data_IF_506822745273
#
_entry.id   IF_506822745273
#
_cell.length_a   1.000
_cell.length_b   1.000
_cell.length_c   1.000
_cell.angle_alpha   90.00
_cell.angle_beta   90.00
_cell.angle_gamma   90.00
#
_symmetry.space_group_name_H-M   'P 1'
#
loop_
_entity.id
_entity.type
_entity.pdbx_description
1 polymer ?
#
# COMPACT_ATOMS: atom_id res chain seq x y z
N UNK A 1 -6.73 6.48 -12.72
CA UNK A 1 -5.66 5.65 -11.63
C UNK A 1 -4.28 5.84 -12.40
N UNK A 2 -2.99 6.82 -12.44
CA UNK A 2 -1.95 6.07 -13.02
C UNK A 2 -0.75 5.62 -11.49
N UNK A 3 0.06 4.83 -11.75
CA UNK A 3 0.53 5.12 -10.89
C UNK A 3 2.01 5.83 -10.67
N UNK A 4 2.28 6.34 -9.46
CA UNK A 4 3.06 7.19 -9.33
C UNK A 4 3.22 8.40 -9.77
N UNK A 5 1.48 9.19 -10.28
CA UNK A 5 1.14 10.60 -10.65
C UNK A 5 1.23 11.22 -9.23
N UNK A 6 0.70 10.69 -8.42
CA UNK A 6 0.97 11.27 -7.28
C UNK A 6 1.78 10.77 -6.45
N UNK A 7 3.19 11.22 -5.81
CA UNK A 7 4.19 10.55 -5.02
C UNK A 7 3.38 10.42 -3.16
N UNK A 8 4.07 9.07 -2.40
CA UNK A 8 3.96 9.13 -1.65
C UNK A 8 3.95 10.53 -0.57
N UNK A 9 2.62 10.23 0.53
CA UNK A 9 2.61 11.83 1.23
C UNK A 9 2.56 11.30 2.49
N UNK A 10 3.55 12.07 3.14
CA UNK A 10 4.20 12.44 4.40
C UNK A 10 3.98 13.17 5.11
N UNK A 11 2.88 14.35 4.50
CA UNK A 11 2.80 15.62 4.97
C UNK A 11 1.30 15.85 5.80
N UNK A 12 0.37 15.07 5.60
CA UNK A 12 -1.04 14.53 5.63
C UNK A 12 -0.90 14.21 7.32
N UNK A 13 -0.32 13.20 7.35
CA UNK A 13 0.24 12.74 8.72
C UNK A 13 1.83 12.60 8.62
N UNK A 14 2.33 12.90 9.62
CA UNK A 14 4.13 13.32 9.73
C UNK A 14 4.55 11.97 10.26
N UNK A 15 3.72 11.19 11.20
CA UNK A 15 4.50 9.54 12.11
C UNK A 15 4.34 8.88 10.70
N UNK A 16 3.58 9.24 9.13
CA UNK A 16 3.62 7.80 8.39
C UNK A 16 3.45 8.27 6.92
N UNK A 17 4.15 8.05 6.12
CA UNK A 17 4.02 8.06 4.41
C UNK A 17 2.96 7.18 3.96
N UNK A 18 1.85 8.00 3.19
CA UNK A 18 0.73 7.08 2.10
C UNK A 18 0.64 7.05 1.11
N UNK A 19 0.83 6.09 0.69
CA UNK A 19 1.02 5.59 -0.80
C UNK A 19 -0.95 6.38 -1.63
N UNK A 20 -0.60 6.68 -2.90
CA UNK A 20 -1.75 6.86 -3.28
C UNK A 20 -2.82 5.86 -3.53
N UNK A 21 -2.00 4.89 -3.88
CA UNK A 21 -3.66 3.29 -3.66
C UNK A 21 -3.80 3.54 -2.73
N UNK A 22 -3.55 3.76 -1.60
CA UNK A 22 -4.47 3.76 -0.50
C UNK A 22 -5.42 4.82 -0.47
N UNK A 23 -5.11 5.74 -0.61
CA UNK A 23 -6.46 7.28 -0.88
C UNK A 23 -7.07 6.88 -1.62
N UNK A 24 -7.21 6.54 -2.97
CA UNK A 24 -7.94 5.34 -3.65
C UNK A 24 -8.39 4.26 -3.58
N UNK A 25 -8.37 3.78 -2.52
CA UNK A 25 -8.84 2.55 -2.11
C UNK A 25 -10.61 2.47 -2.09
N UNK A 26 -11.14 1.63 -2.94
CA UNK A 26 -12.66 1.20 -2.59
C UNK A 26 -13.27 1.06 -1.79
N UNK A 27 -14.05 2.49 -1.39
CA UNK A 27 -14.51 2.48 -0.04
C UNK A 27 -16.28 2.45 0.17
N UNK A 28 -16.86 2.64 -1.11
CA UNK A 28 -17.88 2.98 -0.95
C UNK A 28 -18.90 2.65 -0.30
N UNK A 29 -19.01 1.63 -0.29
CA UNK A 29 -20.22 0.49 0.58
C UNK A 29 -19.88 0.81 2.06
N UNK A 30 -17.98 0.44 1.85
CA UNK A 30 -18.17 0.53 3.86
C UNK A 30 -18.30 1.94 4.06
N UNK A 31 -18.86 3.10 3.50
CA UNK A 31 -18.41 4.53 3.60
C UNK A 31 -20.06 4.62 4.30
N UNK A 32 -20.88 4.23 2.84
CA UNK A 32 -22.35 4.23 2.77
C UNK A 32 -23.24 3.26 4.37
N UNK A 33 -22.62 2.57 5.17
CA UNK A 33 -23.48 2.10 6.38
C UNK A 33 -23.95 3.01 6.69
N UNK A 34 -23.57 4.33 7.61
CA UNK A 34 -23.67 4.92 8.17
C UNK A 34 -25.64 5.27 7.78
N UNK A 35 -25.63 5.51 6.49
CA UNK A 35 -26.84 5.83 5.82
C UNK A 35 -28.21 4.73 5.67
N UNK A 36 -27.66 3.34 6.62
CA UNK A 36 -28.91 2.33 6.46
C UNK A 36 -29.07 2.03 8.09
N UNK A 37 -28.51 2.85 8.92
CA UNK A 37 -28.16 2.54 10.58
C UNK A 37 -30.01 3.18 11.30
N UNK A 38 -30.31 4.27 10.61
CA UNK A 38 -31.91 5.12 10.96
C UNK A 38 -32.31 4.18 10.84
N UNK A 39 -32.61 2.90 9.55
CA UNK A 39 -33.61 2.25 9.48
C UNK A 39 -32.84 1.14 11.05
N UNK A 40 -34.43 0.50 11.12
CA UNK A 40 -34.44 -0.61 12.09
C UNK A 40 -33.90 -1.50 11.69
N UNK A 41 -32.14 -1.31 11.69
CA UNK A 41 -31.15 -2.10 11.25
C UNK A 41 -31.32 -3.48 12.54
N UNK A 42 -31.55 -4.30 12.46
CA UNK A 42 -31.82 -5.55 13.40
C UNK A 42 -30.72 -5.69 14.22
N UNK A 43 -31.08 -5.21 15.75
CA UNK A 43 -30.07 -5.68 16.53
C UNK A 43 -28.81 -6.81 16.90
N UNK A 44 -29.53 -8.16 16.09
CA UNK A 44 -28.79 -9.32 15.71
C UNK A 44 -27.71 -8.69 15.27
N UNK A 45 -26.25 -8.73 15.87
CA UNK A 45 -24.77 -8.65 15.60
C UNK A 45 -24.50 -9.45 14.49
N UNK A 46 -25.16 -11.06 14.42
CA UNK A 46 -25.33 -11.63 13.50
C UNK A 46 -24.99 -11.15 11.65
N UNK A 47 -26.20 -10.77 11.75
CA UNK A 47 -27.08 -10.08 10.68
C UNK A 47 -25.81 -9.26 9.90
N UNK A 48 -25.65 -8.21 11.15
CA UNK A 48 -24.78 -6.87 10.49
C UNK A 48 -23.37 -7.69 9.88
N UNK A 49 -23.20 -8.55 10.65
CA UNK A 49 -21.64 -8.86 10.44
C UNK A 49 -21.94 -9.49 9.24
N UNK A 50 -22.64 -9.97 8.17
CA UNK A 50 -23.46 -11.16 7.50
C UNK A 50 -23.65 -9.52 6.11
N UNK A 51 -23.93 -8.48 6.77
CA UNK A 51 -24.21 -7.29 5.47
C UNK A 51 -23.10 -7.05 5.28
N UNK A 52 -22.43 -6.60 6.47
CA UNK A 52 -20.58 -5.73 6.58
C UNK A 52 -19.88 -6.47 5.58
N UNK A 53 -19.94 -8.33 5.44
CA UNK A 53 -19.46 -9.21 4.67
C UNK A 53 -19.68 -9.07 3.04
N UNK A 54 -21.39 -8.82 2.95
CA UNK A 54 -21.67 -8.43 1.18
C UNK A 54 -20.91 -7.01 0.63
N UNK A 55 -21.36 -6.21 1.96
CA UNK A 55 -20.56 -4.66 1.79
C UNK A 55 -18.91 -4.47 1.09
N UNK A 56 -17.75 -5.39 1.92
CA UNK A 56 -17.29 -5.34 1.58
C UNK A 56 -16.44 -5.96 0.74
N UNK A 57 -17.30 -7.53 0.10
CA UNK A 57 -17.19 -8.15 -1.43
C UNK A 57 -17.28 -7.38 -2.65
N UNK A 58 -18.07 -6.55 -2.17
CA UNK A 58 -18.62 -5.57 -3.25
C UNK A 58 -17.34 -4.50 -3.49
N UNK A 59 -16.99 -3.76 -2.76
CA UNK A 59 -15.96 -3.13 -2.31
C UNK A 59 -14.76 -3.95 -3.24
N UNK A 60 -14.01 -4.58 -2.83
CA UNK A 60 -13.12 -5.49 -2.93
C UNK A 60 -12.71 -5.70 -4.61
N UNK A 61 -14.35 -6.14 -4.99
CA UNK A 61 -14.31 -6.62 -6.20
C UNK A 61 -14.39 -5.96 -7.46
N UNK A 62 -14.51 -4.34 -6.43
CA UNK A 62 -14.52 -2.90 -7.69
C UNK A 62 -13.09 -3.06 -7.78
N UNK A 63 -12.43 -2.60 -6.62
CA UNK A 63 -11.14 -2.46 -6.53
C UNK A 63 -9.85 -3.37 -7.15
N UNK A 64 -10.07 -4.42 -7.58
CA UNK A 64 -9.93 -5.61 -7.85
C UNK A 64 -9.93 -5.47 -9.55
N UNK A 65 -11.48 -5.08 -9.65
CA UNK A 65 -10.96 -4.82 -11.61
C UNK A 65 -10.72 -3.73 -11.83
N UNK A 66 -10.26 -2.25 -10.62
CA UNK A 66 -9.78 -0.89 -11.02
C UNK A 66 -8.41 -0.89 -11.02
N UNK A 67 -7.54 -2.22 -10.25
CA UNK A 67 -6.18 -2.76 -9.98
C UNK A 67 -5.83 -3.54 -11.56
N UNK A 68 -6.67 -4.01 -12.18
CA UNK A 68 -6.46 -4.70 -13.53
C UNK A 68 -6.65 -3.89 -14.38
N UNK A 69 -7.39 -3.04 -14.13
CA UNK A 69 -7.39 -2.09 -15.15
C UNK A 69 -6.51 -0.99 -15.23
N UNK A 70 -5.90 -0.41 -14.30
CA UNK A 70 -4.67 0.16 -13.66
C UNK A 70 -3.35 -0.43 -14.36
N UNK A 71 -3.00 -1.63 -14.32
CA UNK A 71 -2.35 -2.77 -14.74
C UNK A 71 -2.55 -2.99 -16.37
N UNK A 72 -3.37 -2.66 -17.23
CA UNK A 72 -3.71 -2.75 -18.96
C UNK A 72 -4.03 -4.36 -18.53
N UNK A 73 -4.93 -4.74 -17.89
CA UNK A 73 -5.55 -5.95 -17.81
C UNK A 73 -4.28 -6.50 -17.98
N UNK A 74 -3.19 -6.99 -17.36
CA UNK A 74 -1.62 -7.85 -17.62
C UNK A 74 -2.28 -8.28 -16.23
N UNK A 75 -1.70 -9.73 -16.36
CA UNK A 75 -2.19 -10.61 -14.97
C UNK A 75 -0.08 -10.79 -14.54
N UNK A 76 0.41 -10.06 -14.18
CA UNK A 76 1.65 -9.85 -13.64
C UNK A 76 2.01 -10.01 -12.44
N UNK A 77 3.47 -9.83 -11.66
CA UNK A 77 3.75 -9.64 -10.40
C UNK A 77 3.29 -8.33 -9.86
N UNK A 78 3.12 -7.38 -10.69
CA UNK A 78 2.73 -6.09 -10.13
C UNK A 78 1.35 -5.99 -9.81
N UNK A 79 0.14 -6.64 -10.94
CA UNK A 79 -1.03 -6.53 -10.06
C UNK A 79 -1.19 -7.88 -9.06
N UNK A 80 -0.39 -9.20 -9.04
CA UNK A 80 -0.54 -9.64 -7.79
C UNK A 80 0.00 -8.63 -6.48
N UNK A 81 1.05 -8.04 -6.62
CA UNK A 81 1.54 -7.11 -5.59
C UNK A 81 0.33 -5.75 -5.14
N UNK A 82 -0.54 -5.78 -6.01
CA UNK A 82 -1.43 -4.61 -6.05
C UNK A 82 -3.06 -5.32 -4.60
N UNK A 83 -2.93 -6.20 -5.44
CA UNK A 83 -4.21 -7.26 -4.72
C UNK A 83 -3.87 -7.58 -3.68
N UNK A 84 -2.61 -7.62 -3.12
CA UNK A 84 -2.10 -8.15 -1.94
C UNK A 84 -1.77 -6.40 -0.76
N UNK A 85 -1.27 -5.75 -1.43
CA UNK A 85 -1.71 -4.73 -0.88
C UNK A 85 -2.69 -3.58 -0.60
N UNK A 86 -3.97 -4.01 -1.21
CA UNK A 86 -4.92 -3.55 -1.01
C UNK A 86 -5.96 -4.15 -0.05
N UNK A 87 -5.89 -5.36 -0.37
CA UNK A 87 -6.69 -6.37 0.17
C UNK A 87 -6.10 -6.29 1.83
N UNK A 88 -4.58 -6.20 1.79
CA UNK A 88 -4.17 -6.38 3.58
C UNK A 88 -4.64 -4.86 4.00
N UNK A 89 -4.50 -3.82 3.36
CA UNK A 89 -5.51 -2.25 4.09
C UNK A 89 -6.63 -2.63 4.21
N UNK A 90 -7.42 -3.52 3.32
CA UNK A 90 -9.20 -3.68 4.17
C UNK A 90 -9.15 -4.45 5.21
N UNK A 91 -8.02 -5.41 5.41
CA UNK A 91 -7.25 -6.34 6.54
C UNK A 91 -7.32 -4.68 7.95
N UNK A 92 -6.48 -4.04 7.43
CA UNK A 92 -5.91 -3.11 8.50
C UNK A 92 -7.24 -2.50 9.09
N UNK A 93 -8.22 -1.89 8.24
CA UNK A 93 -8.89 -0.84 8.46
C UNK A 93 -10.32 -1.71 8.65
N UNK A 94 -10.65 -3.04 8.85
CA UNK A 94 -11.52 -3.98 9.54
C UNK A 94 -11.05 -4.54 10.72
N UNK A 95 -9.66 -4.65 10.86
CA UNK A 95 -9.34 -4.66 12.27
C UNK A 95 -8.70 -3.59 13.03
N UNK A 96 -8.79 -2.16 12.36
CA UNK A 96 -8.79 -0.96 13.41
C UNK A 96 -7.01 -0.41 13.58
N UNK A 97 -6.05 -1.25 12.45
CA UNK A 97 -4.57 -0.96 12.60
C UNK A 97 -4.12 -0.16 11.58
N UNK A 98 -5.14 0.40 10.87
CA UNK A 98 -4.90 1.25 9.29
C UNK A 98 -3.89 2.22 9.66
N UNK A 99 -3.09 3.05 9.03
CA UNK A 99 -2.88 3.71 9.45
C UNK A 99 -2.93 5.23 8.94
N UNK A 100 -3.75 5.45 7.95
CA UNK A 100 -4.46 6.42 6.91
C UNK A 100 -5.62 7.24 8.28
N UNK A 101 -6.48 6.64 8.67
CA UNK A 101 -7.79 7.34 9.76
C UNK A 101 -8.04 9.05 9.19
N UNK A 102 -7.99 9.07 8.08
CA UNK A 102 -8.33 10.40 7.87
C UNK A 102 -9.89 10.88 6.95
N UNK A 103 -10.67 11.56 6.90
CA UNK A 103 -11.74 11.57 6.13
C UNK A 103 -12.85 10.80 6.00
N UNK A 104 -13.02 9.99 4.91
CA UNK A 104 -13.84 8.89 5.01
C UNK A 104 -13.46 7.49 5.64
N UNK A 105 -12.01 7.66 5.98
CA UNK A 105 -11.80 6.27 6.83
C UNK A 105 -12.16 6.46 8.20
N UNK A 106 -12.56 7.41 8.74
CA UNK A 106 -13.05 7.74 10.00
C UNK A 106 -14.58 7.41 9.97
N UNK A 107 -14.83 8.04 9.30
CA UNK A 107 -16.29 7.32 8.76
C UNK A 107 -16.47 5.72 8.99
N UNK A 108 -15.63 4.67 7.93
CA UNK A 108 -15.57 3.92 7.92
C UNK A 108 -15.38 3.17 9.55
N UNK A 109 -14.01 3.58 9.72
CA UNK A 109 -13.98 3.34 11.52
C UNK A 109 -15.16 3.32 12.45
N UNK A 110 -15.90 4.72 12.58
CA UNK A 110 -17.10 4.32 13.23
C UNK A 110 -18.08 3.54 12.39
N UNK A 111 -18.30 2.97 11.36
CA UNK A 111 -19.15 2.06 11.28
C UNK A 111 -18.81 0.79 11.78
N UNK A 112 -17.73 0.49 11.60
CA UNK A 112 -17.12 -0.92 12.18
C UNK A 112 -17.31 -0.83 13.56
N UNK A 113 -17.01 0.55 14.31
CA UNK A 113 -17.54 0.40 16.06
C UNK A 113 -18.72 0.06 16.24
N UNK A 114 -19.69 0.60 15.18
CA UNK A 114 -21.02 0.39 15.37
C UNK A 114 -21.32 -1.14 15.66
N UNK A 115 -20.76 -1.76 14.45
CA UNK A 115 -21.36 -2.72 14.41
C UNK A 115 -20.24 -4.01 15.34
N UNK A 116 -19.29 -3.74 15.76
CA UNK A 116 -18.35 -4.27 16.95
C UNK A 116 -18.54 -4.44 18.01
N UNK A 117 -18.96 -2.57 18.33
CA UNK A 117 -18.69 -2.77 19.59
C UNK A 117 -17.60 -2.01 19.80
N UNK A 118 -17.36 -1.06 21.04
CA UNK A 118 -16.08 -0.06 21.90
C UNK A 118 -15.67 -0.82 22.86
N UNK A 119 -15.85 -1.90 23.43
CA UNK A 119 -15.10 -2.73 24.52
C UNK A 119 -14.23 -3.44 24.09
N UNK A 120 -13.26 -3.75 25.31
CA UNK A 120 -11.63 -4.15 24.80
C UNK A 120 -11.99 -5.21 24.49
N UNK A 121 -12.65 -5.99 24.19
CA UNK A 121 -12.38 -7.43 23.10
C UNK A 121 -13.09 -6.84 21.85
N UNK A 122 -13.68 -5.95 21.53
CA UNK A 122 -13.76 -5.55 20.04
C UNK A 122 -13.29 -5.49 19.13
N UNK A 123 -11.88 -5.28 19.25
CA UNK A 123 -11.16 -5.36 18.56
C UNK A 123 -9.92 -6.48 17.92
N UNK A 124 -10.49 -7.77 19.50
CA UNK A 124 -10.30 -8.79 19.33
C UNK A 124 -11.58 -9.95 18.12
N UNK A 125 -12.40 -9.46 18.56
CA UNK A 125 -13.69 -9.91 17.55
C UNK A 125 -13.33 -9.33 16.20
N UNK A 126 -12.78 -8.57 15.42
CA UNK A 126 -12.56 -7.43 14.70
C UNK A 126 -11.72 -8.40 13.47
N UNK A 127 -10.79 -9.08 14.59
CA UNK A 127 -9.29 -9.78 14.10
C UNK A 127 -9.77 -11.28 13.59
N UNK A 128 -11.10 -11.60 14.92
CA UNK A 128 -11.71 -13.07 14.52
C UNK A 128 -12.21 -13.06 13.34
N UNK A 129 -13.23 -11.94 12.95
CA UNK A 129 -14.03 -11.91 11.68
C UNK A 129 -13.48 -11.65 10.87
N UNK A 130 -12.15 -11.27 10.57
CA UNK A 130 -11.52 -10.72 9.20
C UNK A 130 -10.33 -12.15 8.99
N UNK A 131 -10.02 -12.58 10.01
CA UNK A 131 -9.62 -13.93 9.49
C UNK A 131 -9.77 -14.91 9.65
N UNK A 132 -11.20 -15.05 9.52
CA UNK A 132 -12.61 -16.04 8.79
C UNK A 132 -13.02 -15.70 7.57
N UNK A 133 -12.76 -14.24 7.08
CA UNK A 133 -13.47 -13.51 5.94
C UNK A 133 -12.16 -12.95 4.44
N UNK A 134 -11.17 -12.82 5.26
CA UNK A 134 -9.77 -12.53 4.00
C UNK A 134 -9.88 -13.53 2.75
N UNK A 135 -9.78 -14.86 2.95
CA UNK A 135 -10.08 -15.63 1.88
C UNK A 135 -11.03 -15.44 1.14
N UNK A 136 -12.52 -14.93 1.53
CA UNK A 136 -13.01 -14.72 0.78
C UNK A 136 -13.33 -13.24 0.09
N UNK A 137 -12.68 -12.58 1.08
CA UNK A 137 -12.30 -10.77 0.15
C UNK A 137 -11.10 -10.97 -1.06
N UNK A 138 -10.20 -11.82 -0.94
CA UNK A 138 -9.05 -11.90 -2.02
C UNK A 138 -9.67 -12.78 -2.86
N UNK A 139 -10.82 -13.63 -2.87
CA UNK A 139 -11.39 -14.52 -3.84
C UNK A 139 -12.50 -12.89 -4.73
N UNK A 140 -12.87 -12.31 -4.05
CA UNK A 140 -13.81 -11.51 -4.47
C UNK A 140 -12.95 -10.25 -5.55
N UNK A 141 -12.00 -9.47 -4.79
CA UNK A 141 -11.12 -8.90 -5.79
C UNK A 141 -10.37 -9.58 -7.00
N UNK A 142 -10.54 -11.07 -6.90
CA UNK A 142 -10.04 -11.78 -8.05
C UNK A 142 -11.38 -12.05 -9.36
N UNK A 143 -12.33 -11.58 -8.93
CA UNK A 143 -13.69 -12.01 -9.44
C UNK A 143 -13.25 -11.75 -11.09
N UNK A 144 -12.94 -10.07 -11.39
CA UNK A 144 -12.54 -9.91 -12.66
C UNK A 144 -11.67 -10.92 -13.19
N UNK A 145 -10.53 -11.14 -12.69
CA UNK A 145 -9.43 -12.09 -13.38
C UNK A 145 -10.13 -13.82 -13.96
N UNK A 146 -11.33 -14.39 -13.20
CA UNK A 146 -12.15 -15.29 -12.96
C UNK A 146 -12.75 -15.51 -14.15
N UNK A 147 -13.78 -13.76 -14.05
CA UNK A 147 -14.43 -14.03 -15.43
C UNK A 147 -14.08 -14.10 -16.42
N UNK A 148 -12.68 -13.75 -16.73
CA UNK A 148 -11.91 -13.96 -17.61
C UNK A 148 -11.26 -15.34 -18.40
N UNK A 149 -10.74 -16.29 -16.89
CA UNK A 149 -10.31 -17.05 -16.92
C UNK A 149 -10.42 -18.50 -16.56
N UNK A 150 -11.44 -17.95 -16.01
CA UNK A 150 -12.62 -19.41 -15.04
C UNK A 150 -11.50 -19.86 -14.16
N UNK A 151 -11.52 -21.25 -13.97
CA UNK A 151 -10.64 -21.56 -12.68
C UNK A 151 -9.20 -21.51 -12.89
N UNK A 152 -8.98 -20.96 -14.00
CA UNK A 152 -7.24 -20.80 -14.26
C UNK A 152 -7.10 -19.95 -12.82
N UNK A 153 -7.76 -18.71 -12.90
CA UNK A 153 -7.37 -17.39 -11.85
C UNK A 153 -6.67 -17.93 -10.93
N UNK A 154 -6.61 -18.63 -9.83
CA UNK A 154 -6.21 -19.15 -8.82
C UNK A 154 -4.53 -19.42 -8.70
N UNK A 155 -3.95 -19.34 -9.57
CA UNK A 155 -2.85 -19.68 -10.13
C UNK A 155 -1.98 -18.37 -10.47
N UNK A 156 -2.79 -17.24 -10.83
CA UNK A 156 -2.43 -15.96 -11.41
C UNK A 156 -1.30 -15.27 -10.01
N UNK A 157 -2.81 -15.21 -8.63
CA UNK A 157 -1.93 -14.63 -8.15
C UNK A 157 -2.00 -15.69 -6.45
N UNK A 158 -1.10 -16.24 -5.69
CA UNK A 158 -0.56 -16.86 -5.18
C UNK A 158 -1.86 -16.47 -4.21
N UNK A 159 -2.49 -16.91 -3.27
CA UNK A 159 -3.72 -16.81 -2.07
C UNK A 159 -3.23 -16.88 -1.00
N UNK A 160 -2.03 -17.84 -0.81
CA UNK A 160 -1.35 -18.10 0.81
C UNK A 160 -0.90 -16.77 0.84
N UNK A 161 0.05 -16.07 -0.21
CA UNK A 161 1.00 -14.84 0.02
C UNK A 161 0.00 -13.48 0.16
N UNK A 162 -1.38 -13.70 -0.45
CA UNK A 162 -2.12 -12.48 -0.04
C UNK A 162 -2.67 -12.25 0.84
N UNK A 163 -3.21 -13.28 1.36
CA UNK A 163 -3.61 -13.31 2.80
C UNK A 163 -2.81 -13.49 4.17
N UNK A 164 -1.60 -13.78 3.83
CA UNK A 164 -0.96 -13.78 4.95
C UNK A 164 -0.81 -12.43 5.93
N UNK A 165 -1.26 -12.44 6.91
CA UNK A 165 -1.31 -10.91 7.97
C UNK A 165 0.35 -10.42 8.62
N UNK A 166 0.57 -9.57 7.99
CA UNK A 166 2.02 -8.70 8.10
C UNK A 166 1.60 -7.44 8.51
N UNK A 167 2.44 -6.62 9.28
CA UNK A 167 1.90 -5.42 9.70
C UNK A 167 1.78 -4.23 8.49
N UNK A 168 1.05 -3.33 8.32
CA UNK A 168 0.70 -2.19 7.81
C UNK A 168 2.18 -1.58 6.91
N UNK A 169 2.71 -1.76 8.03
CA UNK A 169 4.23 -0.46 7.67
C UNK A 169 5.08 -2.00 7.00
N UNK A 170 5.13 -2.76 7.21
CA UNK A 170 5.95 -3.43 6.27
C UNK A 170 5.66 -3.85 5.06
N UNK A 171 4.09 -4.18 5.10
CA UNK A 171 3.47 -4.01 3.31
C UNK A 171 3.79 -2.65 2.66
N UNK A 172 3.92 -1.41 3.66
CA UNK A 172 4.13 -0.20 3.05
C UNK A 172 5.78 0.19 2.51
N UNK A 173 6.58 -0.74 3.01
CA UNK A 173 8.01 -0.57 3.09
C UNK A 173 8.04 -1.55 1.45
N UNK A 174 7.51 -2.40 1.46
CA UNK A 174 7.67 -3.31 0.29
C UNK A 174 7.24 -2.55 -0.95
N UNK A 175 5.50 -2.26 -0.67
CA UNK A 175 5.27 -1.66 -1.79
C UNK A 175 6.26 0.27 -2.33
N UNK A 176 6.78 0.69 -1.18
CA UNK A 176 7.70 1.91 -1.36
C UNK A 176 8.79 1.74 -2.00
N UNK A 177 10.14 0.43 -2.03
CA UNK A 177 10.92 -0.05 -2.03
C UNK A 177 10.58 -0.20 -4.06
N UNK A 178 9.40 -0.94 -3.95
CA UNK A 178 8.96 -1.16 -5.39
C UNK A 178 8.92 -0.16 -6.23
N UNK A 179 8.01 0.72 -6.04
CA UNK A 179 8.25 2.09 -6.79
C UNK A 179 9.39 2.98 -6.80
N UNK A 180 10.30 3.14 -5.42
CA UNK A 180 11.69 3.43 -5.60
C UNK A 180 12.60 2.38 -6.72
N UNK A 181 12.97 1.55 -7.00
CA UNK A 181 13.41 1.21 -8.29
C UNK A 181 12.94 1.03 -9.25
N UNK A 182 11.51 1.39 -9.38
CA UNK A 182 10.86 1.66 -10.63
C UNK A 182 11.16 3.18 -11.31
N UNK A 183 11.18 4.43 -10.43
CA UNK A 183 11.29 5.69 -10.04
C UNK A 183 13.12 6.29 -10.79
N UNK A 184 14.19 5.11 -10.01
CA UNK A 184 15.79 5.32 -9.58
C UNK A 184 15.89 5.67 -11.38
N UNK A 185 15.97 4.16 -12.10
CA UNK A 185 16.61 4.54 -12.95
C UNK A 185 15.82 5.75 -14.29
N UNK A 186 14.91 5.92 -14.35
CA UNK A 186 13.82 7.13 -15.01
C UNK A 186 14.65 8.25 -14.68
N UNK A 187 14.38 8.53 -13.09
CA UNK A 187 15.58 9.78 -13.10
C UNK A 187 16.59 9.91 -13.36
N UNK A 188 17.86 9.00 -13.37
CA UNK A 188 18.78 9.02 -13.24
C UNK A 188 19.71 8.64 -15.10
N UNK A 189 18.41 7.97 -15.63
CA UNK A 189 18.45 8.40 -17.20
C UNK A 189 17.96 10.04 -17.46
N UNK A 190 16.73 10.78 -17.22
CA UNK A 190 16.69 11.75 -17.37
C UNK A 190 17.92 13.13 -16.98
N UNK A 191 18.87 12.11 -15.63
CA UNK A 191 20.22 13.37 -15.68
C UNK A 191 20.98 13.13 -16.23
N UNK A 192 21.09 11.65 -16.82
CA UNK A 192 22.36 11.36 -17.63
C UNK A 192 22.07 12.48 -19.13
N UNK A 193 21.05 12.49 -19.43
CA UNK A 193 20.63 12.93 -21.27
C UNK A 193 21.87 14.17 -21.11
N UNK A 194 21.46 14.90 -19.95
CA UNK A 194 21.79 16.35 -19.91
C UNK A 194 22.92 16.84 -19.41
N UNK A 195 23.49 15.73 -18.21
CA UNK A 195 24.63 16.05 -17.66
C UNK A 195 26.08 15.16 -17.80
N UNK A 196 25.95 13.73 -18.95
CA UNK A 196 26.41 12.63 -19.07
C UNK A 196 28.15 13.83 -19.85
N UNK A 197 28.89 13.32 -19.56
CA UNK A 197 30.27 14.03 -20.22
C UNK A 197 30.90 15.29 -19.14
N UNK A 198 31.55 15.87 -20.24
CA UNK A 198 32.40 17.18 -20.02
C UNK A 198 31.56 18.33 -20.72
N UNK A 199 32.33 19.83 -20.51
CA UNK A 199 31.81 20.82 -21.29
C UNK A 199 33.40 20.93 -22.21
N UNK A 200 34.15 20.62 -21.33
CA UNK A 200 35.93 20.86 -21.99
C UNK A 200 36.95 19.57 -21.26
N UNK A 201 37.90 19.63 -21.45
CA UNK A 201 38.70 18.74 -21.10
C UNK A 201 38.90 18.33 -19.70
N UNK A 202 38.61 19.25 -18.78
CA UNK A 202 38.51 18.98 -17.48
C UNK A 202 37.28 19.29 -16.66
N UNK A 203 36.32 19.88 -17.27
CA UNK A 203 35.00 20.51 -16.27
C UNK A 203 33.56 19.81 -16.72
N UNK A 204 33.02 19.12 -15.77
CA UNK A 204 31.75 18.63 -16.07
C UNK A 204 30.91 19.53 -16.31
N UNK A 205 29.68 18.82 -17.32
CA UNK A 205 28.77 19.70 -18.03
C UNK A 205 28.03 20.93 -16.67
N UNK A 206 27.80 20.01 -15.41
CA UNK A 206 27.23 20.78 -14.33
C UNK A 206 27.70 21.97 -13.85
N UNK A 207 28.83 22.14 -13.75
CA UNK A 207 30.01 23.44 -13.62
C UNK A 207 28.77 24.39 -14.03
N UNK A 208 28.62 24.55 -15.76
CA UNK A 208 28.47 25.74 -16.68
C UNK A 208 27.12 25.69 -17.44
N UNK A 209 26.36 24.27 -17.73
CA UNK A 209 25.46 23.99 -18.87
C UNK A 209 24.10 23.80 -17.66
N UNK A 210 23.48 25.20 -18.13
CA UNK A 210 21.96 25.13 -17.06
C UNK A 210 21.19 24.25 -17.23
N UNK A 211 21.25 23.65 -18.51
CA UNK A 211 19.94 22.88 -18.77
C UNK A 211 20.39 21.27 -17.92
N UNK A 212 21.69 21.23 -17.95
CA UNK A 212 22.56 20.12 -16.52
C UNK A 212 22.49 20.56 -14.71
N UNK A 213 22.58 21.57 -15.03
CA UNK A 213 22.12 22.38 -13.69
C UNK A 213 20.83 22.03 -12.82
N UNK A 214 20.03 22.37 -13.89
CA UNK A 214 18.79 22.12 -13.53
C UNK A 214 18.18 20.92 -13.58
N UNK A 215 18.60 20.05 -14.62
CA UNK A 215 18.68 18.57 -14.29
C UNK A 215 18.93 18.26 -13.03
N UNK A 216 20.33 18.60 -12.07
CA UNK A 216 20.57 18.12 -11.11
C UNK A 216 19.75 18.66 -9.88
N UNK A 217 19.24 19.74 -10.13
CA UNK A 217 17.85 20.38 -9.32
C UNK A 217 17.05 19.71 -9.00
N UNK A 218 16.33 19.31 -10.28
CA UNK A 218 14.74 18.16 -10.41
C UNK A 218 15.01 16.70 -9.71
N UNK A 219 16.44 16.08 -9.77
CA UNK A 219 17.30 14.92 -9.45
C UNK A 219 17.01 15.34 -7.51
N UNK A 220 17.63 16.11 -7.06
CA UNK A 220 17.99 16.48 -6.11
C UNK A 220 17.03 16.28 -5.31
N UNK A 221 15.79 17.23 -5.73
CA UNK A 221 14.17 17.50 -5.09
C UNK A 221 13.86 16.26 -5.09
N UNK A 222 13.90 14.98 -6.57
CA UNK A 222 13.30 13.91 -6.06
C UNK A 222 14.00 13.15 -4.71
N UNK A 223 15.16 13.12 -4.99
CA UNK A 223 15.95 11.64 -4.16
C UNK A 223 15.51 12.41 -2.45
N UNK A 224 15.21 13.86 -2.43
CA UNK A 224 15.11 14.50 -1.26
C UNK A 224 13.44 13.90 -0.61
N UNK A 225 12.58 13.60 -1.58
CA UNK A 225 11.49 13.55 -1.06
C UNK A 225 11.94 12.00 -0.92
N UNK A 226 12.22 11.25 -1.54
CA UNK A 226 12.49 9.47 -1.25
C UNK A 226 13.23 9.44 0.14
N UNK A 227 14.51 10.00 0.59
CA UNK A 227 15.07 10.05 1.81
C UNK A 227 14.46 10.53 3.02
N UNK A 228 13.09 11.72 2.73
CA UNK A 228 12.33 11.70 3.90
C UNK A 228 11.16 10.78 4.41
N UNK A 229 10.54 10.30 2.67
CA UNK A 229 9.79 9.29 2.91
C UNK A 229 10.57 7.78 3.41
N UNK A 230 11.40 7.84 3.14
CA UNK A 230 12.57 6.19 4.07
C UNK A 230 12.69 6.70 4.68
N UNK A 231 12.99 7.60 5.25
CA UNK A 231 13.19 8.06 7.24
C UNK A 231 11.72 8.28 8.23
N UNK A 232 10.67 9.02 7.40
CA UNK A 232 9.31 8.49 8.16
C UNK A 232 8.86 7.16 8.41
N UNK A 233 8.95 6.47 6.71
CA UNK A 233 8.94 4.88 7.16
C UNK A 233 9.54 3.98 7.71
N UNK A 234 10.74 3.96 7.95
CA UNK A 234 12.04 3.41 8.86
C UNK A 234 11.59 3.92 9.85
N UNK A 235 11.74 4.61 10.50
CA UNK A 235 11.22 5.17 12.26
C UNK A 235 9.52 4.88 12.43
N UNK A 236 9.03 4.52 11.55
CA UNK A 236 7.49 4.11 12.12
C UNK A 236 7.41 2.66 12.05
N UNK A 237 8.41 2.12 10.91
CA UNK A 237 8.68 0.85 11.01
C UNK A 237 9.15 -0.11 12.74
N UNK A 238 10.51 0.83 13.02
CA UNK A 238 10.78 0.65 14.67
C UNK A 238 10.17 1.26 15.40
N UNK A 239 8.79 1.52 15.73
CA UNK A 239 7.64 2.12 16.49
C UNK A 239 6.79 0.71 17.05
N UNK A 240 6.07 0.97 15.40
CA UNK A 240 5.52 -0.45 14.94
C UNK A 240 6.15 -2.03 15.91
N UNK A 241 7.63 -2.28 15.40
CA UNK A 241 7.99 -3.17 16.40
C UNK A 241 8.52 -3.71 17.52
N UNK A 242 8.84 -2.41 17.97
CA UNK A 242 8.94 -2.46 19.45
C UNK A 242 7.48 -2.42 20.35
N UNK A 243 6.29 -2.45 19.68
CA UNK A 243 5.07 -2.41 20.27
C UNK A 243 4.17 -3.99 20.09
N UNK A 244 4.79 -4.94 18.64
CA UNK A 244 4.44 -6.25 18.66
C UNK A 244 5.36 -7.05 19.20
N UNK A 245 4.27 -7.98 20.31
CA UNK A 245 4.58 -8.87 20.36
C UNK A 245 5.15 -10.47 19.84
N UNK A 246 5.08 -10.03 18.49
CA UNK A 246 4.90 -11.02 17.12
C UNK A 246 6.24 -11.20 16.93
N UNK A 247 7.35 -12.39 16.47
CA UNK A 247 8.71 -12.28 16.12
C UNK A 247 8.26 -12.37 14.20
N UNK A 248 8.61 -11.65 13.46
CA UNK A 248 8.23 -11.54 11.78
C UNK A 248 9.72 -12.32 11.38
N UNK A 249 9.78 -13.45 10.93
CA UNK A 249 10.76 -14.35 10.79
C UNK A 249 12.02 -13.65 10.15
N UNK A 250 12.48 -13.15 9.67
CA UNK A 250 14.07 -12.97 8.99
C UNK A 250 14.08 -11.63 9.22
N UNK A 251 13.31 -10.67 9.79
CA UNK A 251 13.03 -9.11 9.55
C UNK A 251 13.15 -8.23 10.98
N UNK A 252 14.65 -7.54 10.54
CA UNK A 252 15.00 -7.33 12.24
C UNK A 252 15.54 -5.82 12.23
N UNK A 253 15.49 -5.17 10.80
CA UNK A 253 15.50 -3.71 10.13
C UNK A 253 14.91 -3.82 9.09
N UNK A 254 14.32 -2.31 9.28
CA UNK A 254 13.73 -2.20 7.32
C UNK A 254 14.41 -2.60 6.61
N UNK A 255 16.21 -2.49 6.22
CA UNK A 255 16.34 -3.12 5.08
C UNK A 255 16.04 -4.49 4.65
N UNK A 256 15.54 -5.00 5.88
CA UNK A 256 15.60 -6.71 5.86
C UNK A 256 14.24 -6.58 4.93
N UNK A 257 13.23 -5.81 5.00
CA UNK A 257 11.97 -6.07 4.01
C UNK A 257 12.36 -5.66 2.37
N UNK A 258 13.22 -4.36 2.11
CA UNK A 258 13.79 -4.34 0.98
C UNK A 258 14.49 -5.62 0.36
N UNK A 259 15.50 -6.25 1.06
CA UNK A 259 15.65 -7.41 0.71
C UNK A 259 15.00 -8.49 0.47
N UNK A 260 13.95 -8.62 1.43
CA UNK A 260 13.35 -9.55 1.20
C UNK A 260 12.46 -9.68 -0.44
N UNK A 261 12.09 -8.11 -0.67
CA UNK A 261 10.99 -7.83 -1.49
C UNK A 261 11.75 -7.33 -3.05
N UNK A 262 12.80 -6.67 -2.77
CA UNK A 262 13.44 -6.33 -4.21
C UNK A 262 14.56 -7.37 -4.84
N UNK A 263 14.63 -7.42 -5.78
CA UNK A 263 15.36 -8.52 -6.78
C UNK A 263 17.10 -7.66 -6.77
N UNK A 264 18.22 -8.44 -5.91
CA UNK A 264 19.17 -8.01 -6.06
C UNK A 264 19.30 -6.50 -5.41
N UNK A 265 18.71 -6.36 -4.50
CA UNK A 265 19.26 -4.96 -3.55
C UNK A 265 20.33 -5.49 -2.64
N UNK A 266 20.92 -3.73 -2.44
CA UNK A 266 22.20 -3.91 -2.15
C UNK A 266 22.10 -2.60 -0.85
N UNK A 267 21.97 -2.76 0.32
CA UNK A 267 21.89 -1.66 1.28
C UNK A 267 22.88 -0.45 1.01
N UNK A 268 24.05 -1.22 0.80
CA UNK A 268 25.23 0.22 0.60
C UNK A 268 24.95 0.82 -0.35
N UNK A 269 24.60 0.45 -1.85
CA UNK A 269 24.10 1.60 -2.75
C UNK A 269 23.55 2.19 -2.57
N UNK A 270 21.51 1.79 -1.73
CA UNK A 270 20.53 2.39 -1.49
C UNK A 270 21.11 3.39 -0.71
N UNK A 271 21.98 3.19 0.42
CA UNK A 271 22.15 4.36 1.55
C UNK A 271 23.16 5.73 0.74
N UNK A 272 24.09 5.01 -0.20
CA UNK A 272 24.78 6.00 -1.05
C UNK A 272 23.93 6.92 -1.83
N UNK A 273 22.90 6.44 -2.49
CA UNK A 273 21.58 6.70 -3.18
C UNK A 273 20.77 7.74 -2.44
N UNK A 274 20.24 7.51 -1.35
CA UNK A 274 19.40 8.38 -0.51
C UNK A 274 19.85 9.26 0.64
#
# INVERSE_FOLDING_TARGET
>A
RKRRERDWDCNTKKDVCIPDRRYQLCMKELTNLVNNTDTNFHRDITFRKLYLKRKLIYDAAVEGDLLLKLNNYRYNKDFCKDIRWSLGDFGDIIMGTDMEGIGYSKVVENNLRSIFGTDEKAQQRRKQWWNESKAQIWTAMMYSVKKRLKGKFIWICKINVAVNIEPQIYRRIREWGRDYVSELPTEVQKLKEKCDGKINYTDKKVCKVPPCQNACKSYDQWITRKKNQWDVLSNKFKSVKNAEKVQTAGIVTPYDILKQELDEFNEVAFENEI
#
